data_IF_097235445179
#
_entry.id   IF_097235445179
#
_cell.length_a   1.000
_cell.length_b   1.000
_cell.length_c   1.000
_cell.angle_alpha   90.00
_cell.angle_beta   90.00
_cell.angle_gamma   90.00
#
_symmetry.space_group_name_H-M   'P 1'
#
loop_
_entity.id
_entity.type
_entity.pdbx_description
1 polymer ?
#
# COMPACT_ATOMS: atom_id res chain seq x y z
N UNK A 1 6.78 -3.88 -7.25
CA UNK A 1 5.83 -4.28 -8.76
C UNK A 1 5.41 -2.65 -8.98
N UNK A 2 4.81 -3.07 -10.14
CA UNK A 2 4.43 -1.20 -10.72
C UNK A 2 2.81 -1.85 -10.70
N UNK A 3 2.08 -0.92 -10.07
CA UNK A 3 0.72 -0.86 -10.26
C UNK A 3 -0.25 0.26 -10.57
N UNK A 4 -1.20 0.55 -11.22
CA UNK A 4 -2.08 1.75 -11.63
C UNK A 4 -3.01 2.03 -10.40
N UNK A 5 -3.06 3.65 -10.56
CA UNK A 5 -3.33 4.37 -8.97
C UNK A 5 -4.58 3.48 -8.87
N UNK A 6 -5.75 3.32 -9.61
CA UNK A 6 -7.30 2.55 -9.58
C UNK A 6 -6.77 1.24 -9.08
N UNK A 7 -5.98 0.16 -9.18
CA UNK A 7 -5.76 -0.94 -8.84
C UNK A 7 -4.59 -0.70 -7.48
N UNK A 8 -4.27 0.06 -7.24
CA UNK A 8 -3.27 0.93 -5.64
C UNK A 8 -4.09 -0.34 -4.79
N UNK A 9 -5.09 0.52 -3.92
CA UNK A 9 -6.13 -0.13 -2.54
C UNK A 9 -6.53 -1.64 -3.00
N UNK A 10 -6.27 -2.23 -4.37
CA UNK A 10 -7.18 -3.47 -4.30
C UNK A 10 -5.60 -4.06 -3.83
N UNK A 11 -4.84 -4.27 -4.35
CA UNK A 11 -3.63 -4.80 -4.59
C UNK A 11 -2.87 -5.02 -2.83
N UNK A 12 -3.24 -3.46 -2.14
CA UNK A 12 -2.39 -3.67 -0.92
C UNK A 12 -3.71 -4.32 -0.06
N UNK A 13 -4.78 -4.00 -0.41
CA UNK A 13 -5.52 -5.16 0.21
C UNK A 13 -5.36 -6.87 0.04
N UNK A 14 -5.08 -7.37 -0.92
CA UNK A 14 -4.96 -8.43 -1.06
C UNK A 14 -3.39 -8.74 -0.46
N UNK A 15 -2.23 -8.26 -0.21
CA UNK A 15 -1.21 -8.52 0.35
C UNK A 15 -1.15 -8.54 1.94
N UNK A 16 -2.58 -7.80 2.30
CA UNK A 16 -2.77 -7.94 3.89
C UNK A 16 -3.26 -9.29 3.80
N UNK A 17 -3.80 -9.68 3.19
CA UNK A 17 -4.52 -10.86 3.37
C UNK A 17 -3.89 -11.88 2.96
N UNK A 18 -2.90 -12.32 2.13
CA UNK A 18 -1.76 -13.05 1.99
C UNK A 18 -1.27 -13.04 3.59
N UNK A 19 -1.27 -12.51 4.27
CA UNK A 19 -0.60 -13.29 5.78
C UNK A 19 0.74 -12.85 5.83
N UNK A 20 1.60 -12.95 4.67
CA UNK A 20 3.23 -13.53 4.84
C UNK A 20 3.98 -12.12 4.52
N UNK A 21 3.39 -10.59 4.29
CA UNK A 21 3.67 -9.41 4.32
C UNK A 21 3.96 -9.17 5.15
N UNK A 22 4.85 -8.51 6.20
CA UNK A 22 5.21 -7.47 7.13
C UNK A 22 5.16 -6.13 7.20
N UNK A 23 5.57 -5.53 5.81
CA UNK A 23 5.81 -4.01 5.42
C UNK A 23 5.12 -4.02 3.82
N UNK A 24 4.60 -3.14 3.53
CA UNK A 24 4.31 -2.69 2.29
C UNK A 24 4.77 -1.16 2.02
N UNK A 25 5.42 -1.25 1.37
CA UNK A 25 6.23 0.54 0.95
C UNK A 25 5.58 1.02 -0.50
N UNK A 26 5.13 1.80 -0.35
CA UNK A 26 4.09 2.66 -1.41
C UNK A 26 5.27 4.02 -1.99
N UNK A 27 5.57 3.73 -3.54
CA UNK A 27 6.70 4.59 -4.11
C UNK A 27 5.85 5.04 -5.27
N UNK A 28 5.92 6.08 -5.72
CA UNK A 28 5.99 7.09 -6.43
C UNK A 28 6.56 6.73 -7.76
N UNK A 29 5.97 7.16 -9.52
CA UNK A 29 6.77 7.20 -10.15
C UNK A 29 8.09 7.88 -10.87
N UNK A 30 8.41 8.43 -9.16
CA UNK A 30 10.03 9.25 -9.59
C UNK A 30 10.89 8.48 -8.22
N UNK A 31 9.90 6.88 -7.92
CA UNK A 31 10.78 6.19 -7.14
C UNK A 31 11.10 6.41 -5.51
N UNK A 32 10.15 7.95 -4.92
CA UNK A 32 10.15 8.36 -3.53
C UNK A 32 9.09 7.56 -3.17
N UNK A 33 9.57 7.56 -1.85
CA UNK A 33 8.80 6.54 -0.77
C UNK A 33 7.50 7.95 -0.45
N UNK A 34 6.37 7.59 -0.93
CA UNK A 34 5.31 8.00 -0.13
C UNK A 34 4.48 7.64 1.12
N UNK A 35 4.67 6.62 1.25
CA UNK A 35 3.77 6.13 2.62
C UNK A 35 4.15 4.19 2.86
N UNK A 36 4.42 3.67 3.70
CA UNK A 36 4.67 2.88 4.62
C UNK A 36 3.66 2.21 5.61
N UNK A 37 3.35 0.60 5.47
CA UNK A 37 2.53 0.35 6.20
C UNK A 37 3.09 -1.02 6.39
N UNK A 38 3.10 -0.98 8.29
CA UNK A 38 3.23 -1.75 8.74
C UNK A 38 1.92 -3.07 8.81
N UNK A 39 2.37 -4.11 8.48
CA UNK A 39 1.20 -5.16 8.26
C UNK A 39 1.29 -6.24 9.76
N UNK A 40 0.96 -5.45 10.64
CA UNK A 40 0.76 -6.40 11.80
C UNK A 40 -0.65 -6.09 11.99
N UNK A 41 -1.37 -7.68 12.90
CA UNK A 41 -2.18 -7.57 13.16
C UNK A 41 -3.07 -6.69 14.18
N UNK A 42 -2.51 -6.06 14.70
CA UNK A 42 -2.47 -4.91 16.18
C UNK A 42 -2.84 -3.43 15.43
N UNK A 43 -2.08 -3.14 14.60
CA UNK A 43 -2.04 -1.80 13.30
C UNK A 43 -3.22 -1.97 12.49
N UNK A 44 -3.46 -3.10 11.67
CA UNK A 44 -4.19 -3.14 10.68
C UNK A 44 -6.10 -2.61 11.43
N UNK A 45 -5.93 -3.06 13.17
CA UNK A 45 -7.21 -3.15 13.09
C UNK A 45 -7.47 -1.56 13.83
N UNK A 46 -6.63 -0.61 13.45
CA UNK A 46 -6.75 0.72 14.15
C UNK A 46 -6.39 1.75 12.93
N UNK A 47 -5.82 1.53 12.33
CA UNK A 47 -5.48 2.40 11.34
C UNK A 47 -6.12 1.91 9.42
N UNK A 48 -7.02 0.92 9.64
CA UNK A 48 -7.18 0.42 7.84
C UNK A 48 -7.94 1.65 7.75
N UNK A 49 -9.01 1.80 7.52
CA UNK A 49 -9.78 2.94 7.06
C UNK A 49 -8.95 4.21 6.81
N UNK A 50 -7.77 4.90 7.88
CA UNK A 50 -7.52 5.82 7.16
C UNK A 50 -5.98 5.32 6.03
N UNK A 51 -5.70 4.22 6.63
CA UNK A 51 -4.83 4.05 5.01
C UNK A 51 -5.16 3.72 4.27
N UNK A 52 -6.23 3.05 3.48
CA UNK A 52 -7.32 2.94 2.63
C UNK A 52 -7.68 4.58 2.15
N UNK A 53 -8.07 5.39 2.64
CA UNK A 53 -8.46 6.41 2.06
C UNK A 53 -7.02 7.28 1.58
N UNK A 54 -6.07 7.33 2.63
CA UNK A 54 -4.89 8.12 1.94
C UNK A 54 -4.09 7.33 0.62
N UNK A 55 -3.99 6.06 0.45
CA UNK A 55 -4.12 5.68 -0.31
C UNK A 55 -4.82 5.81 -1.73
N UNK A 56 -6.02 6.13 -1.66
CA UNK A 56 -7.40 6.05 -2.26
C UNK A 56 -7.21 7.62 -3.15
N UNK A 57 -6.85 8.61 -1.61
CA UNK A 57 -6.46 10.11 -2.34
C UNK A 57 -5.12 10.09 -3.50
N UNK A 58 -4.29 9.58 -2.58
CA UNK A 58 -2.85 9.33 -3.45
C UNK A 58 -3.29 8.78 -4.75
N UNK A 59 -3.68 8.00 -5.00
CA UNK A 59 -3.77 7.24 -6.02
C UNK A 59 -4.81 7.67 -7.30
N UNK A 60 -5.67 8.86 -6.25
CA UNK A 60 -6.62 9.34 -7.90
C UNK A 60 -5.54 10.77 -8.30
N UNK A 61 -4.13 10.85 -7.24
CA UNK A 61 -3.63 12.02 -8.05
C UNK A 61 -1.88 11.65 -8.67
N UNK A 62 -1.90 10.42 -8.98
CA UNK A 62 -0.89 10.01 -9.78
C UNK A 62 -1.10 8.76 -10.58
N UNK A 63 -0.65 8.30 -11.66
CA UNK A 63 -0.85 7.41 -12.61
C UNK A 63 -0.12 6.17 -12.56
N UNK A 64 1.17 6.22 -12.04
CA UNK A 64 1.68 5.28 -12.10
C UNK A 64 2.85 4.91 -10.32
N UNK A 65 1.94 3.98 -10.28
CA UNK A 65 2.43 3.69 -8.44
C UNK A 65 3.42 2.21 -9.01
N UNK A 66 4.81 2.82 -7.81
CA UNK A 66 4.95 1.34 -7.45
C UNK A 66 5.05 0.53 -5.79
N UNK A 67 4.73 -0.76 -5.80
CA UNK A 67 4.39 -1.23 -4.71
C UNK A 67 5.76 -2.17 -4.32
N UNK A 68 6.51 -1.95 -3.34
CA UNK A 68 7.65 -2.62 -2.79
C UNK A 68 7.21 -3.83 -1.25
N UNK A 69 7.37 -4.30 -1.43
CA UNK A 69 6.71 -5.88 -0.10
C UNK A 69 7.78 -6.15 0.18
N UNK A 70 7.93 -6.46 1.96
CA UNK A 70 9.19 -7.12 2.87
C UNK A 70 8.48 -8.50 3.18
N UNK A 71 8.59 -9.11 2.76
CA UNK A 71 8.46 -10.38 2.85
C UNK A 71 9.34 -10.74 3.96
N UNK A 72 8.84 -11.70 4.90
CA UNK A 72 9.45 -12.47 5.73
C UNK A 72 10.87 -13.53 5.24
#
# INVERSE_FOLDING_TARGET
MKVQGKELGAKVKELIHEGSVRRIVVKNAEGHTVMEIPVTAGVIATVALPIVTAVGALAALANDWKIEVHRK
#
